data_IF_209248034709
#
_entry.id   IF_209248034709
#
_cell.length_a   1.000
_cell.length_b   1.000
_cell.length_c   1.000
_cell.angle_alpha   90.00
_cell.angle_beta   90.00
_cell.angle_gamma   90.00
#
_symmetry.space_group_name_H-M   'P 1'
#
loop_
_entity.id
_entity.type
_entity.pdbx_description
1 polymer ?
#
# COMPACT_ATOMS: atom_id res chain seq x y z
N UNK A 1 -12.44 0.20 21.99
CA UNK A 1 -13.75 1.07 22.24
C UNK A 1 -14.23 1.81 21.57
N UNK A 2 -13.29 2.92 21.09
CA UNK A 2 -13.63 3.66 20.03
C UNK A 2 -14.66 3.10 18.76
N UNK A 3 -14.66 1.72 18.37
CA UNK A 3 -15.46 1.26 17.35
C UNK A 3 -16.42 1.10 17.52
N UNK A 4 -16.72 0.23 19.26
CA UNK A 4 -18.24 0.49 19.16
C UNK A 4 -19.06 1.43 19.97
N UNK A 5 -18.05 2.43 20.18
CA UNK A 5 -18.82 3.95 19.96
C UNK A 5 -19.03 4.30 18.83
N UNK A 6 -18.42 4.12 17.65
CA UNK A 6 -18.96 4.42 16.96
C UNK A 6 -19.84 3.37 15.59
N UNK A 7 -20.33 2.21 16.27
CA UNK A 7 -21.21 1.69 16.35
C UNK A 7 -20.90 0.30 14.70
N UNK A 8 -19.44 0.86 14.87
CA UNK A 8 -18.87 -0.35 13.94
C UNK A 8 -18.38 -1.99 13.94
N UNK A 9 -17.94 -2.19 15.37
CA UNK A 9 -18.44 -3.35 16.08
C UNK A 9 -19.66 -3.53 17.38
N UNK A 10 -19.94 -5.01 17.51
CA UNK A 10 -20.66 -5.52 18.63
C UNK A 10 -20.11 -6.22 19.31
N UNK A 11 -20.21 -6.47 20.35
CA UNK A 11 -19.92 -7.38 21.73
C UNK A 11 -21.31 -8.43 21.71
N UNK A 12 -20.62 -9.65 21.69
CA UNK A 12 -21.48 -10.54 21.19
C UNK A 12 -22.04 -11.14 22.68
N UNK A 13 -23.61 -10.88 22.93
CA UNK A 13 -23.74 -11.16 24.97
C UNK A 13 -23.70 -12.58 25.16
N UNK A 14 -23.92 -13.30 24.17
CA UNK A 14 -23.47 -14.69 24.50
C UNK A 14 -22.19 -15.45 24.42
N UNK A 15 -20.94 -15.09 24.85
CA UNK A 15 -19.94 -15.82 24.85
C UNK A 15 -19.32 -15.77 26.11
N UNK A 16 -19.62 -17.08 27.00
CA UNK A 16 -19.47 -16.91 28.25
C UNK A 16 -18.12 -17.24 28.53
N UNK A 17 -17.21 -17.97 27.68
CA UNK A 17 -15.68 -18.18 28.22
C UNK A 17 -14.96 -16.41 27.64
N UNK A 18 -15.09 -16.08 26.69
CA UNK A 18 -14.36 -14.47 26.60
C UNK A 18 -15.24 -13.87 25.50
N UNK A 19 -15.27 -12.47 25.85
CA UNK A 19 -15.65 -11.75 25.10
C UNK A 19 -15.47 -11.78 23.13
N UNK A 20 -16.54 -11.78 22.94
CA UNK A 20 -16.06 -11.82 21.13
C UNK A 20 -17.00 -10.62 20.55
N UNK A 21 -16.74 -10.02 19.36
CA UNK A 21 -16.81 -9.41 18.59
C UNK A 21 -17.13 -9.65 17.17
N UNK A 22 -17.87 -8.79 16.64
CA UNK A 22 -18.54 -9.05 15.55
C UNK A 22 -18.52 -7.57 14.74
N UNK A 23 -18.62 -7.86 13.26
CA UNK A 23 -18.36 -6.04 12.66
C UNK A 23 -19.73 -6.15 12.45
N UNK A 24 -19.93 -4.64 11.99
CA UNK A 24 -21.33 -4.15 11.75
C UNK A 24 -20.71 -3.18 10.21
N UNK A 25 -19.73 -3.72 9.60
CA UNK A 25 -19.34 -2.58 8.79
C UNK A 25 -20.55 -2.49 7.74
N UNK A 26 -21.38 -3.76 6.88
CA UNK A 26 -21.99 -3.39 6.23
C UNK A 26 -23.14 -2.37 6.29
N UNK A 27 -24.01 -2.51 7.85
CA UNK A 27 -24.53 -1.58 8.41
C UNK A 27 -24.52 -0.52 8.36
N UNK A 28 -23.45 -0.34 8.81
CA UNK A 28 -22.81 1.27 8.72
C UNK A 28 -22.30 1.82 7.52
N UNK A 29 -22.05 1.33 6.50
CA UNK A 29 -21.44 1.59 5.14
C UNK A 29 -22.68 1.49 4.06
N UNK A 30 -23.65 0.82 4.19
CA UNK A 30 -24.41 0.33 3.38
C UNK A 30 -23.74 -0.52 2.10
N UNK A 31 -22.68 -1.37 2.47
CA UNK A 31 -21.95 -2.14 1.39
C UNK A 31 -22.46 -3.88 1.56
N UNK A 32 -22.85 -4.45 0.48
CA UNK A 32 -22.80 -5.87 -0.14
C UNK A 32 -21.73 -6.56 0.73
N UNK A 33 -21.61 -7.70 0.32
CA UNK A 33 -20.56 -8.42 0.60
C UNK A 33 -19.34 -8.19 -0.03
N UNK A 34 -19.53 -8.50 -1.65
CA UNK A 34 -18.41 -8.36 -2.22
C UNK A 34 -17.57 -7.10 -2.61
N UNK A 35 -18.39 -5.78 -1.88
CA UNK A 35 -18.13 -4.29 -1.70
C UNK A 35 -16.90 -4.18 -0.64
N UNK A 36 -17.75 -5.23 0.49
CA UNK A 36 -17.45 -5.56 2.17
C UNK A 36 -15.92 -5.77 1.79
N UNK A 37 -15.59 -7.25 1.15
CA UNK A 37 -14.59 -7.87 0.95
C UNK A 37 -13.39 -6.83 0.18
N UNK A 38 -13.94 -6.60 -0.40
CA UNK A 38 -12.45 -5.27 -1.75
C UNK A 38 -12.64 -4.41 -0.66
N UNK A 39 -13.08 -3.82 0.03
CA UNK A 39 -12.62 -2.81 0.81
C UNK A 39 -11.85 -3.43 2.68
N UNK A 40 -12.16 -4.66 2.34
CA UNK A 40 -11.17 -5.36 4.14
C UNK A 40 -9.63 -5.43 3.15
N UNK A 41 -10.20 -6.04 1.73
CA UNK A 41 -8.42 -6.28 1.53
C UNK A 41 -7.93 -4.88 1.28
N UNK A 42 -8.48 -3.85 0.68
CA UNK A 42 -7.69 -2.36 0.60
C UNK A 42 -7.18 -2.02 2.42
N UNK A 43 -8.25 -2.04 3.38
CA UNK A 43 -7.17 -2.08 4.67
C UNK A 43 -5.77 -2.58 5.08
N UNK A 44 -6.06 -3.94 4.17
CA UNK A 44 -5.74 -4.84 5.10
C UNK A 44 -3.71 -4.60 4.01
N UNK A 45 -3.70 -4.37 2.79
CA UNK A 45 -3.29 -4.54 2.05
C UNK A 45 -2.59 -3.14 1.25
N UNK A 46 -3.66 -2.07 1.39
CA UNK A 46 -3.08 -0.78 0.92
C UNK A 46 -3.83 -0.82 -0.80
N UNK A 47 -2.99 0.14 -1.54
CA UNK A 47 -3.58 -0.37 -2.85
C UNK A 47 -3.51 -1.08 -3.50
N UNK A 48 -4.03 -2.31 -4.41
CA UNK A 48 -4.76 -2.88 -5.07
C UNK A 48 -5.05 -2.85 -6.59
N UNK A 49 -4.66 -3.73 -7.47
CA UNK A 49 -5.31 -3.89 -8.80
C UNK A 49 -6.46 -4.22 -8.91
N UNK A 50 -7.02 -4.32 -10.38
CA UNK A 50 -7.99 -5.50 -10.21
C UNK A 50 -7.86 -7.02 -10.22
N UNK A 51 -7.03 -7.42 -10.72
CA UNK A 51 -6.31 -8.44 -10.95
C UNK A 51 -6.30 -9.14 -9.60
N UNK A 52 -5.31 -8.12 -8.44
CA UNK A 52 -4.99 -8.51 -7.45
C UNK A 52 -6.64 -8.65 -6.25
N UNK A 53 -7.12 -7.61 -6.72
CA UNK A 53 -8.77 -7.86 -6.04
C UNK A 53 -9.49 -9.32 -6.34
N UNK A 54 -9.45 -9.47 -7.06
CA UNK A 54 -9.94 -10.83 -8.46
C UNK A 54 -9.56 -12.03 -7.56
N UNK A 55 -8.19 -11.90 -7.58
CA UNK A 55 -7.34 -13.19 -6.77
C UNK A 55 -7.44 -13.12 -5.59
N UNK A 56 -6.72 -12.02 -4.75
CA UNK A 56 -7.10 -12.18 -3.41
C UNK A 56 -8.85 -12.12 -2.73
N UNK A 57 -9.30 -11.74 -3.23
CA UNK A 57 -11.01 -11.65 -2.44
C UNK A 57 -11.34 -13.30 -2.23
N UNK A 58 -10.81 -14.45 -3.26
CA UNK A 58 -12.04 -15.43 -3.49
C UNK A 58 -12.22 -16.16 -2.06
N UNK A 59 -11.43 -16.59 -0.86
CA UNK A 59 -11.58 -16.63 0.03
C UNK A 59 -12.84 -15.97 1.38
N UNK A 60 -12.45 -15.07 0.59
CA UNK A 60 -13.76 -13.77 1.38
C UNK A 60 -14.91 -13.64 0.79
N UNK A 61 -14.91 -13.38 -0.90
CA UNK A 61 -16.31 -13.74 -1.26
C UNK A 61 -16.25 -14.34 -2.82
N UNK A 62 -17.06 -14.32 -3.63
CA UNK A 62 -16.98 -15.19 -4.88
C UNK A 62 -17.02 -13.92 -5.81
N UNK A 63 -16.26 -13.54 -7.39
CA UNK A 63 -16.28 -12.76 -7.93
C UNK A 63 -16.54 -13.64 -9.54
N UNK A 64 -17.46 -13.52 -10.05
CA UNK A 64 -17.41 -14.33 -11.30
C UNK A 64 -16.99 -13.95 -12.19
N UNK A 65 -16.19 -12.81 -12.61
CA UNK A 65 -15.29 -12.36 -13.45
C UNK A 65 -14.90 -11.14 -12.67
N UNK A 66 -13.58 -10.28 -13.61
CA UNK A 66 -12.55 -9.37 -13.24
C UNK A 66 -13.52 -8.21 -13.80
N UNK A 67 -14.74 -7.74 -14.68
CA UNK A 67 -15.24 -7.18 -14.56
C UNK A 67 -16.72 -6.81 -13.45
N UNK A 68 -16.79 -7.77 -13.03
CA UNK A 68 -17.87 -7.92 -11.44
C UNK A 68 -16.68 -6.64 -10.35
N UNK A 69 -15.85 -7.10 -10.28
CA UNK A 69 -14.69 -6.15 -9.97
C UNK A 69 -14.37 -5.03 -9.81
N UNK A 70 -14.38 -5.10 -11.14
CA UNK A 70 -14.50 -3.53 -11.98
C UNK A 70 -15.96 -2.17 -11.32
N UNK A 71 -16.88 -3.25 -11.24
CA UNK A 71 -18.36 -2.99 -11.64
C UNK A 71 -18.24 -2.51 -9.57
N UNK A 72 -18.27 -3.11 -9.64
CA UNK A 72 -18.02 -3.24 -7.42
C UNK A 72 -17.51 -2.16 -6.84
N UNK A 73 -16.03 -2.00 -7.61
CA UNK A 73 -15.06 -0.61 -7.03
C UNK A 73 -15.90 0.54 -8.24
N UNK A 74 -16.27 0.87 -9.20
CA UNK A 74 -17.06 1.74 -9.68
C UNK A 74 -18.20 2.28 -8.92
N UNK A 75 -19.07 1.34 -8.36
CA UNK A 75 -20.12 1.51 -7.69
C UNK A 75 -20.26 2.06 -6.43
N UNK A 76 -18.38 1.79 -5.56
CA UNK A 76 -17.90 2.56 -4.62
C UNK A 76 -17.33 3.74 -4.35
N UNK A 77 -16.92 4.02 -5.73
CA UNK A 77 -16.43 5.48 -6.04
C UNK A 77 -17.56 6.13 -6.46
N UNK A 78 -18.91 6.04 -7.29
CA UNK A 78 -19.72 7.05 -7.56
C UNK A 78 -20.57 7.36 -6.09
N UNK A 79 -20.58 6.61 -5.41
CA UNK A 79 -21.37 7.03 -4.25
C UNK A 79 -21.15 8.38 -4.04
N UNK A 80 -22.07 9.09 -3.33
CA UNK A 80 -22.36 10.31 -3.10
C UNK A 80 -21.53 10.68 -1.72
N UNK A 81 -21.10 9.67 -0.89
CA UNK A 81 -19.56 9.53 -0.15
C UNK A 81 -19.04 8.42 -0.27
N UNK A 82 -18.05 8.44 -1.06
CA UNK A 82 -16.90 7.72 -2.30
C UNK A 82 -16.46 6.87 -0.90
N UNK A 83 -16.60 5.60 -0.58
CA UNK A 83 -15.41 4.20 -0.07
C UNK A 83 -13.86 3.91 -0.47
N UNK A 84 -13.70 4.16 -1.97
CA UNK A 84 -13.14 3.98 -2.61
C UNK A 84 -12.59 4.92 -4.03
N UNK A 85 -11.17 5.40 -3.88
CA UNK A 85 -10.53 6.22 -4.92
C UNK A 85 -9.81 5.19 -6.28
N UNK A 86 -9.80 5.60 -7.08
CA UNK A 86 -9.15 5.08 -8.43
C UNK A 86 -7.36 5.98 -8.54
N UNK A 87 -6.58 5.08 -8.09
CA UNK A 87 -4.90 6.28 -8.65
C UNK A 87 -4.41 5.32 -9.74
N UNK A 88 -4.82 6.39 -10.56
CA UNK A 88 -3.93 6.19 -11.82
C UNK A 88 -2.80 5.61 -12.44
N UNK A 89 -2.66 4.76 -13.03
CA UNK A 89 -1.08 4.02 -13.52
C UNK A 89 0.02 5.53 -13.38
N UNK A 90 0.77 5.42 -12.84
CA UNK A 90 2.37 5.94 -13.12
C UNK A 90 2.99 5.86 -14.16
N UNK A 91 3.82 6.26 -14.80
CA UNK A 91 4.64 5.83 -15.70
C UNK A 91 5.65 4.34 -15.46
N UNK A 92 5.33 3.36 -16.35
CA UNK A 92 6.09 2.43 -16.00
C UNK A 92 5.13 1.30 -15.77
N UNK A 93 3.65 1.56 -14.76
CA UNK A 93 2.58 0.62 -14.18
C UNK A 93 1.72 0.23 -15.55
N UNK A 94 1.51 -1.30 -15.38
CA UNK A 94 0.78 -1.27 -16.39
C UNK A 94 -0.93 -1.81 -16.29
N UNK A 95 -1.34 -1.31 -14.75
CA UNK A 95 -2.62 -0.86 -14.32
C UNK A 95 -3.06 -0.40 -12.95
N UNK A 96 -4.26 0.37 -13.38
CA UNK A 96 -4.59 1.42 -12.31
C UNK A 96 -4.81 0.34 -10.92
N UNK A 97 -4.54 1.62 -9.70
CA UNK A 97 -4.72 0.46 -8.33
C UNK A 97 -5.92 1.36 -7.70
N UNK A 98 -6.63 0.72 -6.90
CA UNK A 98 -7.71 1.29 -6.16
C UNK A 98 -7.51 0.99 -4.74
N UNK A 99 -7.68 2.24 -3.76
CA UNK A 99 -7.16 2.71 -2.56
C UNK A 99 -8.83 3.03 -1.74
N UNK A 100 -8.93 2.39 -0.45
CA UNK A 100 -9.96 2.32 0.15
C UNK A 100 -9.76 4.12 1.04
N UNK A 101 -10.92 5.20 1.44
CA UNK A 101 -11.32 6.55 1.77
C UNK A 101 -11.10 6.02 3.29
N UNK A 102 -11.51 5.26 3.92
CA UNK A 102 -12.33 5.16 5.07
C UNK A 102 -10.48 5.52 6.71
N UNK A 103 -9.82 5.52 6.08
CA UNK A 103 -8.77 6.20 6.65
C UNK A 103 -8.50 7.68 6.56
N UNK A 104 -9.26 8.57 5.57
CA UNK A 104 -9.29 9.87 5.24
C UNK A 104 -8.75 10.11 3.65
N UNK A 105 -8.22 11.14 3.25
CA UNK A 105 -7.90 11.35 1.88
C UNK A 105 -7.08 10.43 1.48
N UNK A 106 -6.76 10.07 0.21
CA UNK A 106 -5.57 9.57 -0.44
C UNK A 106 -5.14 10.84 -1.09
N UNK A 107 -3.72 10.89 -1.14
CA UNK A 107 -3.15 11.62 -1.91
C UNK A 107 -2.67 10.88 -3.17
N UNK A 108 -3.51 11.19 -4.11
CA UNK A 108 -3.10 10.23 -5.32
C UNK A 108 -1.82 10.89 -5.96
N UNK A 109 -1.41 11.92 -6.27
CA UNK A 109 -0.05 12.24 -6.46
C UNK A 109 1.23 11.85 -5.81
N UNK A 110 0.83 12.55 -4.68
CA UNK A 110 2.42 11.47 -3.98
C UNK A 110 2.46 9.95 -3.97
N UNK A 111 1.29 8.93 -4.12
CA UNK A 111 1.52 7.81 -4.00
C UNK A 111 1.59 7.62 -5.94
N UNK A 112 1.73 8.16 -6.84
CA UNK A 112 2.02 7.95 -7.88
C UNK A 112 3.40 8.58 -8.08
N UNK A 113 3.60 9.31 -7.80
CA UNK A 113 5.29 9.92 -7.46
C UNK A 113 6.13 8.69 -6.84
N UNK A 114 5.54 8.29 -5.55
CA UNK A 114 6.21 6.98 -4.80
C UNK A 114 6.37 6.14 -5.59
N UNK A 115 5.46 5.50 -6.60
CA UNK A 115 5.45 4.35 -7.28
C UNK A 115 6.03 4.67 -8.71
N UNK A 116 6.51 5.39 -8.76
CA UNK A 116 7.75 5.45 -9.99
C UNK A 116 8.65 6.05 -9.49
N UNK A 117 9.46 6.58 -8.27
CA UNK A 117 10.54 6.40 -7.33
C UNK A 117 11.23 4.23 -7.43
N UNK A 118 10.23 4.43 -7.18
CA UNK A 118 9.96 2.44 -6.66
C UNK A 118 9.89 1.61 -7.86
N UNK A 119 9.55 2.20 -9.15
CA UNK A 119 9.58 1.46 -9.71
C UNK A 119 11.16 2.18 -11.01
N UNK A 120 11.51 3.26 -10.83
CA UNK A 120 13.06 3.39 -11.20
C UNK A 120 13.94 2.89 -10.17
N UNK A 121 13.57 2.59 -9.14
CA UNK A 121 14.63 1.53 -8.64
C UNK A 121 14.31 -0.25 -9.84
N UNK A 122 14.62 -0.02 -10.60
CA UNK A 122 15.01 -1.22 -11.16
C UNK A 122 16.54 -1.16 -10.57
N UNK A 123 16.97 -2.18 -9.98
CA UNK A 123 18.06 -2.61 -9.15
C UNK A 123 19.48 -2.47 -9.74
N UNK A 124 19.75 -1.77 -10.61
CA UNK A 124 21.21 -1.58 -10.90
C UNK A 124 21.31 -0.75 -12.34
N UNK A 125 20.81 0.63 -12.39
CA UNK A 125 21.75 1.34 -13.41
C UNK A 125 21.70 3.26 -13.16
N UNK A 126 20.76 3.58 -12.19
CA UNK A 126 20.96 5.14 -11.37
C UNK A 126 21.49 4.69 -10.29
N UNK A 127 20.78 3.85 -9.31
CA UNK A 127 22.04 3.68 -8.31
C UNK A 127 23.47 3.31 -8.48
N UNK A 128 23.45 2.68 -9.69
CA UNK A 128 24.97 2.21 -9.21
C UNK A 128 25.74 3.26 -9.85
N UNK A 129 25.36 4.33 -10.91
CA UNK A 129 25.86 5.37 -11.29
C UNK A 129 26.56 6.26 -9.86
N UNK A 130 25.42 6.42 -8.95
CA UNK A 130 25.35 7.01 -7.70
C UNK A 130 26.35 6.39 -6.90
N UNK A 131 26.34 4.85 -6.60
CA UNK A 131 27.43 3.76 -5.95
C UNK A 131 28.36 3.92 -6.17
N UNK A 132 28.97 4.50 -7.70
CA UNK A 132 30.42 4.48 -8.21
C UNK A 132 31.08 5.52 -7.67
N UNK A 133 30.08 6.86 -8.19
CA UNK A 133 30.94 7.88 -7.98
C UNK A 133 31.03 8.06 -5.82
N UNK A 134 30.32 7.55 -5.38
CA UNK A 134 30.49 7.48 -3.97
C UNK A 134 31.91 6.35 -4.00
N UNK A 135 31.86 5.19 -4.32
CA UNK A 135 33.06 4.50 -4.00
C UNK A 135 34.27 4.87 -4.76
N UNK A 136 34.29 5.44 -5.94
CA UNK A 136 35.34 6.23 -6.05
C UNK A 136 35.98 7.30 -5.13
N UNK A 137 35.00 8.32 -4.93
CA UNK A 137 35.30 9.38 -4.01
C UNK A 137 35.89 8.63 -2.21
N UNK A 138 35.32 7.96 -1.98
CA UNK A 138 35.61 7.33 -0.87
C UNK A 138 37.39 6.05 -0.79
N UNK A 139 37.15 5.25 -2.33
CA UNK A 139 38.68 4.63 -2.54
C UNK A 139 39.78 6.12 -2.75
N UNK A 140 39.35 7.12 -3.05
CA UNK A 140 40.51 8.20 -3.39
C UNK A 140 40.31 9.04 -1.69
N UNK A 141 39.79 9.54 -0.72
CA UNK A 141 39.57 9.14 0.54
C UNK A 141 40.76 8.03 1.07
N UNK A 142 40.23 7.14 0.92
CA UNK A 142 41.29 5.92 1.35
C UNK A 142 42.68 6.00 1.11
N UNK A 143 43.05 6.12 -0.36
CA UNK A 143 44.13 6.83 -0.54
C UNK A 143 45.16 7.52 0.29
N UNK A 144 44.43 8.47 0.45
CA UNK A 144 44.88 10.02 0.73
C UNK A 144 45.33 10.08 2.37
N UNK A 145 44.02 9.64 3.48
CA UNK A 145 44.51 9.02 4.51
C UNK A 145 45.53 7.97 4.38
N UNK A 146 45.86 7.13 4.11
CA UNK A 146 46.95 5.63 3.92
C UNK A 146 48.42 6.75 3.54
N UNK A 147 48.40 7.50 2.50
CA UNK A 147 49.64 8.37 2.45
C UNK A 147 49.82 9.16 3.92
N UNK A 148 49.18 9.51 4.52
CA UNK A 148 48.91 10.57 5.69
C UNK A 148 49.61 9.95 6.93
N UNK A 149 48.64 8.56 6.67
CA UNK A 149 49.38 8.08 7.71
C UNK A 149 50.76 7.40 8.02
N UNK A 150 51.14 6.94 6.17
CA UNK A 150 52.36 6.39 6.14
C UNK A 150 53.92 7.84 6.49
N UNK A 151 53.28 8.51 6.31
CA UNK A 151 53.99 9.82 6.41
C UNK A 151 54.27 10.55 8.34
N UNK A 152 52.83 9.93 8.71
CA UNK A 152 53.05 9.96 10.04
C UNK A 152 54.25 8.91 10.78
N UNK A 153 53.71 7.76 10.24
CA UNK A 153 54.64 6.54 10.72
C UNK A 153 55.97 6.77 10.59
N UNK A 154 56.26 7.35 9.35
CA UNK A 154 58.11 6.95 8.74
C UNK A 154 58.43 8.83 9.78
N UNK A 155 57.65 9.34 10.04
CA UNK A 155 58.01 10.70 10.72
C UNK A 155 58.36 10.01 11.94
N UNK A 156 58.34 9.04 12.88
CA UNK A 156 58.25 8.67 14.26
C UNK A 156 59.48 7.37 14.24
#
# INVERSE_FOLDING_TARGET
RAMLDRGLVKLDPFSQRAPRYSHSFDTVYGTTARQRAALCLMLLRGPQTLNEVFTRCERLTDFPSIDDVRDTLERLIERDVPLVVRISRGRGQREDRYMHLLSGPVDVDAFVESAVASSNTAPGRVADAELYERVTALEGEIVALKEQLANLLSSR
#
